data_IF_916825312324
#
_entry.id   IF_916825312324
#
_cell.length_a   1.000
_cell.length_b   1.000
_cell.length_c   1.000
_cell.angle_alpha   90.00
_cell.angle_beta   90.00
_cell.angle_gamma   90.00
#
_symmetry.space_group_name_H-M   'P 1'
#
loop_
_entity.id
_entity.type
_entity.pdbx_description
1 polymer ?
#
# COMPACT_ATOMS: atom_id res chain seq x y z
N UNK A 1 -3.52 1.09 -8.53
CA UNK A 1 -2.97 2.59 -7.85
C UNK A 1 -1.51 2.43 -7.96
N UNK A 2 -0.42 3.03 -8.64
CA UNK A 2 0.94 2.64 -8.40
C UNK A 2 1.25 2.44 -7.21
N UNK A 3 2.59 1.98 -7.55
CA UNK A 3 3.29 1.14 -6.16
C UNK A 3 4.89 2.01 -5.75
N UNK A 4 4.61 2.63 -4.92
CA UNK A 4 6.32 3.08 -4.27
C UNK A 4 6.64 2.68 -3.94
N UNK A 5 8.05 2.00 -3.79
CA UNK A 5 9.13 1.45 -2.91
C UNK A 5 10.79 2.14 -2.66
N UNK A 6 11.42 1.65 -1.95
CA UNK A 6 12.54 2.53 -1.51
C UNK A 6 13.33 1.38 -0.21
N UNK A 7 14.77 1.66 -0.86
CA UNK A 7 15.63 1.34 0.44
C UNK A 7 16.53 2.55 1.39
N UNK A 8 17.03 2.20 2.29
CA UNK A 8 18.32 3.44 2.35
C UNK A 8 18.82 2.47 3.66
N UNK A 9 19.78 2.84 4.05
CA UNK A 9 21.03 2.40 4.84
C UNK A 9 22.17 3.39 5.20
N UNK A 10 21.81 2.91 6.90
CA UNK A 10 22.61 4.19 7.39
C UNK A 10 23.87 3.38 7.99
N UNK A 11 24.05 2.12 7.35
CA UNK A 11 25.38 1.41 7.50
C UNK A 11 26.67 2.08 6.59
N UNK A 12 28.00 1.45 7.11
CA UNK A 12 28.92 2.14 6.57
C UNK A 12 29.20 0.81 5.58
N UNK A 13 29.95 1.28 4.16
CA UNK A 13 30.08 0.36 3.05
C UNK A 13 28.90 0.04 2.40
N UNK A 14 27.56 0.92 2.42
CA UNK A 14 26.38 0.79 1.71
C UNK A 14 25.80 -0.75 1.53
N UNK A 15 24.39 -0.30 0.98
CA UNK A 15 24.02 -1.75 1.23
C UNK A 15 25.13 -2.95 0.61
N UNK A 16 24.35 -3.96 1.37
CA UNK A 16 24.54 -5.32 1.10
C UNK A 16 24.22 -6.06 0.04
N UNK A 17 24.89 -7.33 -0.95
CA UNK A 17 23.93 -8.29 -1.78
C UNK A 17 22.49 -8.70 -1.01
N UNK A 18 22.37 -9.20 0.27
CA UNK A 18 21.07 -9.60 0.60
C UNK A 18 20.21 -8.50 1.08
N UNK A 19 20.85 -7.17 1.23
CA UNK A 19 19.63 -5.97 1.97
C UNK A 19 18.98 -5.68 0.00
N UNK A 20 19.95 -5.69 -0.80
CA UNK A 20 19.46 -5.22 -2.39
C UNK A 20 18.70 -6.40 -2.86
N UNK A 21 18.74 -7.69 -2.45
CA UNK A 21 17.80 -8.72 -3.00
C UNK A 21 16.44 -8.71 -2.51
N UNK A 22 16.65 -8.33 -0.60
CA UNK A 22 15.41 -8.04 -0.30
C UNK A 22 14.53 -6.92 -1.09
N UNK A 23 15.20 -5.46 -1.38
CA UNK A 23 14.56 -4.94 -2.17
C UNK A 23 14.10 -4.78 -3.22
N UNK A 24 14.51 -5.71 -4.33
CA UNK A 24 14.28 -6.54 -5.25
C UNK A 24 12.99 -7.24 -5.30
N UNK A 25 12.77 -7.87 -4.06
CA UNK A 25 11.70 -8.87 -3.69
C UNK A 25 10.53 -7.63 -3.57
N UNK A 26 10.57 -6.69 -2.94
CA UNK A 26 9.78 -5.69 -2.81
C UNK A 26 9.13 -4.75 -3.92
N UNK A 27 10.34 -4.64 -4.87
CA UNK A 27 10.31 -4.07 -6.08
C UNK A 27 9.45 -4.48 -6.91
N UNK A 28 9.41 -5.66 -7.26
CA UNK A 28 8.68 -6.75 -7.66
C UNK A 28 7.59 -7.36 -7.37
N UNK A 29 7.19 -7.39 -6.06
CA UNK A 29 5.57 -7.35 -5.43
C UNK A 29 4.61 -5.97 -5.95
N UNK A 30 5.41 -4.47 -6.05
CA UNK A 30 5.34 -3.29 -6.25
C UNK A 30 4.55 -3.70 -7.79
N UNK A 31 4.70 -4.69 -8.39
CA UNK A 31 3.85 -4.89 -9.74
C UNK A 31 2.56 -5.12 -9.31
N UNK A 32 2.29 -5.78 -8.49
CA UNK A 32 0.65 -5.91 -8.13
C UNK A 32 -0.07 -4.69 -8.43
N UNK A 33 0.49 -3.68 -7.86
CA UNK A 33 -0.39 -2.14 -8.29
C UNK A 33 -0.27 -1.33 -9.29
N UNK A 34 1.17 -2.19 -10.23
CA UNK A 34 1.05 -1.65 -11.32
C UNK A 34 1.71 -2.32 -12.58
N UNK A 35 1.18 -2.32 -13.66
CA UNK A 35 1.98 -3.24 -14.65
C UNK A 35 2.80 -2.77 -15.79
N UNK A 36 2.41 -1.47 -16.16
CA UNK A 36 2.83 -0.65 -17.59
C UNK A 36 3.87 -0.11 -17.45
N UNK A 37 4.36 0.21 -16.12
CA UNK A 37 6.21 1.03 -16.58
C UNK A 37 6.44 0.87 -14.88
N UNK A 38 8.14 0.84 -15.07
CA UNK A 38 8.69 0.19 -14.24
C UNK A 38 9.60 0.95 -13.89
N UNK A 39 10.54 1.61 -12.91
CA UNK A 39 12.14 2.22 -12.66
C UNK A 39 12.68 2.22 -11.82
N UNK A 40 13.65 2.59 -11.59
CA UNK A 40 14.61 2.60 -10.03
C UNK A 40 15.26 4.08 -10.37
N UNK A 41 15.68 4.63 -9.32
CA UNK A 41 16.86 5.72 -9.08
C UNK A 41 17.30 4.99 -7.94
N UNK A 42 18.90 5.53 -7.94
CA UNK A 42 19.79 5.19 -7.00
C UNK A 42 21.20 6.37 -7.35
N UNK A 43 21.93 6.21 -5.72
CA UNK A 43 22.98 6.72 -5.76
C UNK A 43 23.75 6.68 -6.68
N UNK A 44 24.50 7.15 -7.59
CA UNK A 44 26.48 6.97 -8.03
C UNK A 44 26.69 8.41 -8.08
N UNK A 45 27.87 8.17 -7.24
CA UNK A 45 29.13 9.37 -6.37
C UNK A 45 28.01 10.44 -6.22
N UNK A 46 28.13 11.75 -6.47
CA UNK A 46 27.16 13.03 -6.40
C UNK A 46 25.60 12.60 -7.48
N UNK A 47 25.36 11.91 -8.02
CA UNK A 47 24.48 11.62 -8.80
C UNK A 47 23.03 10.79 -8.59
N UNK A 48 22.14 11.41 -8.78
CA UNK A 48 21.44 9.93 -8.98
C UNK A 48 20.83 9.79 -10.55
N UNK A 49 21.38 8.23 -10.15
CA UNK A 49 20.59 7.70 -11.60
C UNK A 49 19.44 7.03 -12.06
N UNK A 50 18.87 7.10 -12.91
CA UNK A 50 17.21 6.38 -13.21
C UNK A 50 17.78 5.98 -14.17
N UNK A 51 16.95 4.22 -14.36
CA UNK A 51 16.59 3.51 -15.38
C UNK A 51 15.19 3.13 -15.25
N UNK A 52 14.44 3.11 -16.41
CA UNK A 52 12.88 3.32 -16.55
C UNK A 52 12.31 2.82 -17.44
N UNK A 53 12.13 1.85 -17.96
CA UNK A 53 10.73 1.17 -18.88
C UNK A 53 9.61 1.07 -19.40
N UNK A 54 8.79 0.72 -20.19
CA UNK A 54 7.19 0.49 -20.54
C UNK A 54 7.33 -1.05 -20.13
N UNK A 55 7.54 -1.41 -18.96
CA UNK A 55 7.80 -2.93 -18.78
C UNK A 55 7.31 -3.16 -17.35
N UNK A 56 6.65 -4.10 -16.91
CA UNK A 56 6.15 -4.58 -15.64
C UNK A 56 7.17 -4.71 -14.88
N UNK A 57 7.46 -4.98 -13.47
CA UNK A 57 8.64 -4.91 -12.80
C UNK A 57 9.78 -5.89 -12.62
N UNK A 58 8.82 -6.88 -12.94
CA UNK A 58 9.20 -8.37 -12.93
C UNK A 58 10.13 -8.92 -14.28
N UNK A 59 9.56 -8.15 -15.40
CA UNK A 59 10.24 -8.00 -16.62
C UNK A 59 11.10 -6.61 -16.79
N UNK A 60 10.92 -5.90 -16.09
CA UNK A 60 12.35 -4.92 -15.93
C UNK A 60 13.28 -5.49 -15.40
N UNK A 61 13.46 -6.31 -14.30
CA UNK A 61 14.24 -6.75 -13.42
C UNK A 61 15.25 -7.86 -14.36
N UNK A 62 14.54 -8.49 -14.90
CA UNK A 62 14.98 -9.69 -16.39
C UNK A 62 16.29 -8.69 -16.64
N UNK A 63 16.06 -7.41 -17.35
CA UNK A 63 17.51 -6.61 -17.94
C UNK A 63 17.95 -5.65 -17.40
N UNK A 64 17.56 -5.94 -15.76
CA UNK A 64 18.51 -4.84 -15.31
C UNK A 64 19.41 -4.79 -14.40
N UNK A 65 20.80 -4.77 -15.07
CA UNK A 65 21.82 -4.89 -13.85
C UNK A 65 21.98 -4.46 -12.14
N UNK A 66 20.79 -5.39 -11.07
CA UNK A 66 20.90 -5.15 -10.27
C UNK A 66 22.03 -5.09 -9.16
N UNK A 67 23.42 -5.50 -9.87
CA UNK A 67 24.68 -5.53 -8.61
C UNK A 67 24.96 -4.08 -9.14
N UNK A 68 24.86 -3.25 -9.55
CA UNK A 68 25.24 -1.80 -8.97
C UNK A 68 24.55 -0.99 -8.44
N UNK A 69 23.44 -1.54 -7.62
CA UNK A 69 22.80 -1.35 -6.42
C UNK A 69 23.74 -2.06 -4.92
N UNK A 70 24.78 -2.62 -5.28
CA UNK A 70 25.37 -2.58 -4.41
C UNK A 70 26.31 -1.98 -3.74
N UNK A 71 26.63 -1.65 -2.53
CA UNK A 71 27.57 -1.03 -1.94
C UNK A 71 26.73 0.65 -2.03
N UNK A 72 25.39 1.04 -2.78
CA UNK A 72 24.99 2.23 -2.65
C UNK A 72 24.27 2.80 -1.66
N UNK A 73 24.13 4.04 -1.11
CA UNK A 73 23.41 4.31 0.13
C UNK A 73 21.81 4.13 0.31
N UNK A 74 21.07 4.47 -1.15
CA UNK A 74 19.73 4.58 -0.87
C UNK A 74 19.60 3.71 -2.32
N UNK A 75 18.26 3.71 -2.70
CA UNK A 75 17.81 2.99 -4.20
C UNK A 75 16.21 3.22 -4.13
N UNK A 76 15.28 4.13 -4.57
CA UNK A 76 13.95 4.18 -5.07
C UNK A 76 13.17 3.31 -5.87
N UNK A 77 11.68 3.10 -6.39
CA UNK A 77 11.80 2.67 -7.28
C UNK A 77 10.14 2.67 -7.20
N UNK A 78 9.77 2.40 -8.83
CA UNK A 78 7.94 2.72 -9.22
C UNK A 78 7.99 1.69 -10.11
N UNK A 79 6.11 1.36 -9.50
CA UNK A 79 5.89 0.43 -10.78
C UNK A 79 4.16 1.14 -10.90
N UNK A 80 4.77 1.56 -12.05
CA UNK A 80 3.25 2.66 -12.82
C UNK A 80 1.73 1.55 -13.35
N UNK A 81 1.04 2.31 -12.52
CA UNK A 81 -0.30 1.93 -13.23
C UNK A 81 -0.85 3.66 -13.99
N UNK A 82 -0.37 3.45 -15.24
CA UNK A 82 -0.71 4.69 -15.89
C UNK A 82 -2.46 5.08 -16.14
N UNK A 83 -2.69 6.15 -15.69
CA UNK A 83 -4.20 6.80 -15.58
C UNK A 83 -3.97 8.43 -15.99
N UNK A 84 -3.07 8.96 -16.42
CA UNK A 84 -2.31 10.21 -17.30
C UNK A 84 -1.12 9.78 -18.00
N UNK A 85 -0.63 10.19 -19.01
CA UNK A 85 -0.09 10.42 -20.41
C UNK A 85 0.33 8.84 -20.50
N UNK A 86 0.90 8.45 -21.87
CA UNK A 86 0.98 6.97 -22.16
C UNK A 86 2.23 6.33 -21.54
N UNK A 87 2.41 5.01 -21.14
CA UNK A 87 3.18 4.11 -20.64
C UNK A 87 4.57 4.12 -21.68
N UNK A 88 3.83 4.18 -22.92
CA UNK A 88 5.20 3.89 -23.79
C UNK A 88 6.14 5.36 -23.82
N UNK A 89 5.71 6.05 -23.40
CA UNK A 89 6.94 7.25 -23.62
C UNK A 89 7.04 7.40 -22.03
N UNK A 90 8.56 7.40 -22.02
CA UNK A 90 9.42 7.37 -20.58
C UNK A 90 9.33 8.52 -19.78
N UNK A 91 8.89 9.83 -20.67
CA UNK A 91 8.70 10.98 -19.89
C UNK A 91 7.90 10.74 -18.73
N UNK A 92 6.78 9.84 -19.00
CA UNK A 92 5.45 9.51 -18.32
C UNK A 92 5.71 8.94 -17.17
N UNK A 93 7.05 7.75 -17.27
CA UNK A 93 7.56 6.37 -16.26
C UNK A 93 8.26 7.73 -15.43
N UNK A 94 8.07 7.03 -14.05
CA UNK A 94 8.59 7.25 -12.85
C UNK A 94 9.48 6.31 -12.47
N UNK A 95 11.01 6.98 -12.11
CA UNK A 95 11.13 8.23 -11.45
C UNK A 95 10.89 9.31 -12.55
N UNK A 96 10.57 10.22 -11.82
CA UNK A 96 10.67 11.74 -12.68
C UNK A 96 11.80 12.54 -11.86
N UNK A 97 12.39 12.96 -13.27
CA UNK A 97 13.30 13.87 -13.02
C UNK A 97 13.36 15.37 -13.60
N UNK A 98 13.00 16.05 -12.36
CA UNK A 98 13.60 17.58 -13.14
C UNK A 98 13.65 18.06 -13.71
N UNK A 99 13.09 19.18 -14.90
CA UNK A 99 13.63 19.91 -15.53
C UNK A 99 14.48 20.45 -15.48
N UNK A 100 15.07 21.08 -14.10
CA UNK A 100 16.25 21.92 -13.72
C UNK A 100 17.04 20.78 -12.57
N UNK A 101 16.91 19.59 -13.05
CA UNK A 101 17.63 17.91 -12.86
C UNK A 101 18.13 18.39 -11.22
N UNK A 102 17.49 19.04 -10.50
CA UNK A 102 17.27 19.57 -8.83
C UNK A 102 16.54 17.88 -7.85
N UNK A 103 15.61 17.68 -8.79
CA UNK A 103 14.89 17.04 -8.05
C UNK A 103 14.49 15.54 -8.98
N UNK A 104 14.83 13.98 -8.23
CA UNK A 104 14.16 13.11 -8.54
C UNK A 104 13.23 12.46 -7.44
N UNK A 105 12.07 11.98 -8.21
CA UNK A 105 10.57 11.75 -7.43
C UNK A 105 9.90 10.63 -8.09
N UNK A 106 9.11 9.78 -6.70
CA UNK A 106 8.92 8.89 -7.23
C UNK A 106 6.86 9.24 -5.99
N UNK A 107 5.99 8.87 -6.77
CA UNK A 107 4.63 9.78 -6.86
C UNK A 107 3.50 8.28 -6.87
N UNK A 108 2.91 8.21 -5.57
CA UNK A 108 1.88 7.33 -5.82
C UNK A 108 0.43 8.07 -5.14
N UNK A 109 -0.52 7.90 -6.12
CA UNK A 109 -1.53 9.09 -5.84
C UNK A 109 -2.28 10.28 -7.51
N UNK A 110 -2.87 11.12 -6.64
CA UNK A 110 -3.52 11.85 -8.03
C UNK A 110 -3.35 13.12 -7.41
N UNK A 111 -2.33 14.25 -7.82
CA UNK A 111 -2.36 15.82 -7.76
C UNK A 111 -2.90 16.58 -8.45
N UNK A 112 -3.91 17.57 -7.92
CA UNK A 112 -4.07 18.54 -9.01
C UNK A 112 -3.53 19.97 -8.40
N UNK A 113 -2.18 20.33 -9.56
CA UNK A 113 -1.61 21.71 -9.31
C UNK A 113 -1.90 22.29 -10.99
N UNK A 114 -1.66 23.44 -11.01
CA UNK A 114 -1.32 24.33 -12.36
C UNK A 114 0.28 24.30 -12.51
N UNK A 115 0.43 24.21 -14.22
CA UNK A 115 1.73 24.34 -14.37
C UNK A 115 2.04 25.89 -14.39
N UNK A 116 3.62 25.96 -13.87
CA UNK A 116 4.09 26.97 -14.06
C UNK A 116 5.22 27.36 -15.49
N UNK A 117 4.57 28.09 -15.60
CA UNK A 117 4.06 28.93 -17.09
C UNK A 117 5.87 28.76 -17.86
N UNK A 118 7.02 29.05 -16.99
CA UNK A 118 8.10 29.13 -17.09
C UNK A 118 9.07 27.60 -17.02
N UNK A 119 8.45 26.45 -16.80
CA UNK A 119 8.58 25.44 -16.41
C UNK A 119 8.78 24.76 -17.66
N UNK A 120 9.77 24.03 -18.23
CA UNK A 120 9.91 22.92 -19.50
C UNK A 120 9.45 21.37 -18.88
N UNK A 121 8.55 20.96 -19.22
CA UNK A 121 7.29 19.72 -18.94
C UNK A 121 7.95 18.98 -20.15
N UNK A 122 8.04 17.78 -19.91
CA UNK A 122 8.40 16.80 -21.10
C UNK A 122 7.36 15.84 -20.96
N UNK A 123 6.95 15.37 -19.60
CA UNK A 123 5.71 14.87 -19.55
C UNK A 123 4.30 15.35 -19.44
N UNK A 124 3.30 14.34 -19.48
CA UNK A 124 1.98 14.71 -19.09
C UNK A 124 1.42 14.90 -17.52
N UNK A 125 2.59 13.59 -16.72
CA UNK A 125 2.01 13.09 -15.60
C UNK A 125 1.93 14.42 -14.25
N UNK A 126 1.00 14.73 -13.85
CA UNK A 126 0.85 15.13 -12.43
C UNK A 126 2.10 15.15 -11.49
N UNK A 127 2.77 14.54 -11.62
CA UNK A 127 3.88 14.05 -10.87
C UNK A 127 5.27 15.06 -11.15
N UNK A 128 5.33 15.48 -12.54
CA UNK A 128 6.05 16.44 -12.58
C UNK A 128 5.61 17.93 -12.90
N UNK A 129 4.61 18.07 -12.67
CA UNK A 129 4.06 19.00 -11.95
C UNK A 129 4.14 19.41 -10.92
N UNK A 130 4.09 18.26 -9.96
CA UNK A 130 4.21 18.55 -8.67
C UNK A 130 6.08 18.97 -7.93
N UNK A 131 6.86 18.02 -9.05
CA UNK A 131 8.28 17.90 -8.85
C UNK A 131 8.39 19.98 -9.68
N UNK A 132 7.80 20.27 -10.22
CA UNK A 132 8.64 21.56 -11.05
C UNK A 132 8.00 22.55 -9.71
N UNK A 133 6.90 22.37 -8.44
CA UNK A 133 6.74 23.43 -7.61
C UNK A 133 7.58 23.02 -6.60
N UNK A 134 8.09 21.58 -6.26
CA UNK A 134 9.36 21.62 -5.22
C UNK A 134 10.60 21.94 -5.76
N UNK A 135 10.97 21.87 -7.39
CA UNK A 135 11.95 22.79 -7.58
C UNK A 135 12.15 24.02 -7.41
N UNK A 136 10.91 24.65 -7.53
CA UNK A 136 10.78 26.52 -7.41
C UNK A 136 10.51 26.81 -5.93
N UNK A 137 9.80 25.90 -5.18
CA UNK A 137 9.47 26.47 -3.72
C UNK A 137 9.69 25.94 -2.52
N UNK A 138 10.46 24.96 -2.88
CA UNK A 138 11.15 23.91 -1.85
C UNK A 138 9.98 22.71 -1.27
N UNK A 139 9.94 22.59 0.01
CA UNK A 139 8.97 21.57 0.78
C UNK A 139 7.55 22.62 0.88
N UNK A 140 7.46 23.42 0.80
CA UNK A 140 6.71 24.69 0.48
C UNK A 140 5.80 24.27 -0.25
N UNK A 141 5.73 23.96 -1.26
CA UNK A 141 4.90 23.27 -2.39
C UNK A 141 4.06 22.31 -2.02
N UNK A 142 4.56 21.66 -1.12
CA UNK A 142 3.64 20.31 -0.45
C UNK A 142 1.82 20.62 0.04
N UNK A 143 2.56 21.71 0.76
CA UNK A 143 1.13 22.80 1.25
C UNK A 143 0.05 23.05 0.15
N UNK A 144 0.40 23.13 -0.89
CA UNK A 144 -0.60 23.53 -1.74
C UNK A 144 -0.90 22.46 -2.69
N UNK A 145 -0.55 20.70 -2.05
CA UNK A 145 -1.22 19.87 -2.75
C UNK A 145 -2.67 20.01 -2.76
N UNK A 146 -3.03 19.60 -4.16
CA UNK A 146 -4.74 19.19 -3.65
C UNK A 146 -4.71 17.47 -4.41
N UNK A 147 -5.39 16.93 -3.52
CA UNK A 147 -5.68 15.59 -4.11
C UNK A 147 -4.97 14.30 -3.18
N UNK A 148 -4.57 13.12 -3.50
CA UNK A 148 -3.74 12.01 -3.06
C UNK A 148 -2.47 11.85 -3.43
N UNK A 149 -1.69 11.60 -2.50
CA UNK A 149 -0.05 11.24 -2.49
C UNK A 149 0.76 10.51 -1.21
N UNK A 150 1.28 9.62 -2.18
CA UNK A 150 2.72 8.94 -1.27
C UNK A 150 3.97 9.45 -2.02
N UNK A 151 5.19 9.99 -1.38
CA UNK A 151 6.11 10.40 -2.14
C UNK A 151 7.79 10.13 -1.81
N UNK A 152 8.68 9.37 -2.19
CA UNK A 152 10.04 9.48 -2.13
C UNK A 152 10.67 9.99 -3.07
N UNK A 153 11.62 10.43 -2.75
CA UNK A 153 12.50 11.83 -3.22
C UNK A 153 13.72 12.09 -3.02
N UNK A 154 14.79 12.89 -3.35
CA UNK A 154 16.34 13.38 -3.30
C UNK A 154 16.14 14.24 -3.87
N UNK A 155 17.25 15.11 -3.59
CA UNK A 155 17.28 16.55 -4.35
C UNK A 155 18.94 16.46 -4.28
N UNK A 156 19.65 17.24 -5.49
CA UNK A 156 20.86 17.50 -5.74
C UNK A 156 22.11 17.76 -4.74
N UNK A 157 21.09 18.84 -4.30
CA UNK A 157 21.61 19.19 -2.59
C UNK A 157 22.16 18.71 -1.65
N UNK A 158 21.05 17.44 -1.67
CA UNK A 158 20.90 16.59 -0.31
C UNK A 158 20.94 15.38 -1.01
N UNK A 159 21.98 15.01 -2.30
CA UNK A 159 21.79 13.82 -2.84
C UNK A 159 21.97 12.25 -1.73
N UNK A 160 23.09 12.50 -0.31
CA UNK A 160 22.71 11.69 0.23
C UNK A 160 21.75 11.06 1.14
N UNK A 161 20.68 12.25 0.91
CA UNK A 161 19.24 11.90 1.84
C UNK A 161 18.08 11.56 0.82
N UNK A 162 17.48 10.78 1.94
CA UNK A 162 15.93 10.69 0.93
C UNK A 162 15.15 11.38 2.22
N UNK A 163 13.93 12.33 1.21
CA UNK A 163 13.09 12.03 1.67
C UNK A 163 11.42 11.67 1.47
N UNK A 164 10.67 11.62 2.68
CA UNK A 164 9.57 10.88 2.49
C UNK A 164 8.35 11.15 2.90
N UNK A 165 6.96 11.43 2.43
CA UNK A 165 6.01 12.27 2.61
C UNK A 165 4.51 11.64 2.47
N UNK A 166 3.74 11.22 3.00
CA UNK A 166 2.70 11.42 3.11
C UNK A 166 1.33 11.94 3.33
N UNK A 167 0.22 12.02 2.47
CA UNK A 167 -1.29 12.46 2.67
C UNK A 167 -1.82 11.22 2.78
N UNK A 168 -3.18 10.68 1.87
CA UNK A 168 -4.36 9.70 1.69
C UNK A 168 -3.37 8.58 1.46
N UNK A 169 -2.23 8.56 0.50
CA UNK A 169 -1.89 7.35 0.22
C UNK A 169 -0.88 6.65 1.02
N UNK A 170 -0.80 5.75 1.30
CA UNK A 170 0.32 4.98 2.36
C UNK A 170 1.01 4.93 1.90
N UNK A 171 2.16 5.06 2.71
CA UNK A 171 3.61 4.78 2.95
C UNK A 171 4.25 4.34 4.25
N UNK A 172 4.57 2.71 3.80
CA UNK A 172 4.93 2.21 5.10
C UNK A 172 6.76 2.29 5.11
N UNK A 173 7.22 1.88 6.22
CA UNK A 173 8.10 1.85 6.45
C UNK A 173 8.93 0.56 7.46
N UNK A 174 9.76 -0.19 7.18
CA UNK A 174 10.47 -1.08 7.76
C UNK A 174 11.56 -0.83 8.53
N UNK A 175 12.24 -1.15 9.36
CA UNK A 175 13.73 -0.91 10.02
C UNK A 175 14.05 -2.11 10.62
N UNK A 176 15.12 -2.87 9.62
CA UNK A 176 16.39 -3.77 10.24
C UNK A 176 17.59 -3.56 10.08
N UNK A 177 18.32 -3.82 11.33
CA UNK A 177 20.02 -3.34 11.42
C UNK A 177 20.61 -2.37 10.51
N UNK A 178 19.90 -1.17 10.88
CA UNK A 178 19.88 0.19 10.70
C UNK A 178 19.71 0.14 8.79
N UNK A 179 19.09 -0.56 8.29
CA UNK A 179 18.35 -0.22 6.81
C UNK A 179 16.89 -0.13 7.14
N UNK A 180 16.49 0.95 6.17
CA UNK A 180 14.90 1.21 6.28
C UNK A 180 14.59 0.56 4.93
N UNK A 181 14.00 -0.14 4.82
CA UNK A 181 12.68 -0.42 4.06
C UNK A 181 11.28 0.05 4.09
N UNK A 182 11.12 0.59 2.37
CA UNK A 182 10.01 1.37 2.26
C UNK A 182 9.17 0.63 1.52
N UNK A 183 7.67 0.97 1.59
CA UNK A 183 6.15 0.62 0.71
C UNK A 183 5.72 0.97 0.88
N UNK A 184 4.55 1.09 -0.34
CA UNK A 184 3.07 1.43 -0.91
C UNK A 184 2.21 0.67 -0.12
N UNK A 185 2.59 -0.67 0.32
CA UNK A 185 1.92 -1.86 1.18
C UNK A 185 2.90 -2.15 2.12
N UNK A 186 2.25 -2.64 3.21
CA UNK A 186 2.33 -3.33 4.63
C UNK A 186 2.68 -4.37 4.13
N UNK A 187 1.82 -5.59 3.43
CA UNK A 187 2.52 -6.84 3.17
C UNK A 187 3.50 -7.26 2.30
N UNK A 188 4.03 -6.08 1.07
CA UNK A 188 5.29 -6.29 0.60
C UNK A 188 6.39 -6.11 1.90
N UNK A 189 6.69 -5.40 2.49
CA UNK A 189 7.14 -5.43 3.67
C UNK A 189 7.67 -6.63 4.71
N UNK A 190 6.23 -7.02 5.11
CA UNK A 190 5.92 -8.13 5.90
C UNK A 190 6.94 -9.88 5.10
N UNK A 191 5.88 -10.02 3.76
CA UNK A 191 6.81 -10.94 2.80
C UNK A 191 7.73 -10.90 2.39
N UNK A 192 8.29 -9.85 2.01
CA UNK A 192 9.94 -9.74 2.05
C UNK A 192 11.36 -9.58 3.26
N UNK A 193 10.72 -9.23 4.61
CA UNK A 193 11.28 -9.46 5.76
C UNK A 193 11.07 -10.85 6.40
N UNK A 194 10.49 -11.71 5.44
CA UNK A 194 9.87 -13.05 6.78
C UNK A 194 10.95 -13.30 7.04
N UNK A 195 11.42 -13.62 8.35
CA UNK A 195 12.11 -14.53 9.03
C UNK A 195 13.32 -13.72 9.89
N UNK A 196 13.48 -12.28 9.03
CA UNK A 196 14.22 -11.55 9.83
C UNK A 196 13.45 -10.94 11.33
N UNK A 197 14.00 -11.28 12.91
CA UNK A 197 13.41 -11.02 13.74
C UNK A 197 13.59 -9.61 14.10
N UNK A 198 12.55 -8.99 14.85
CA UNK A 198 12.45 -7.56 15.45
C UNK A 198 12.51 -6.74 14.81
N UNK A 199 11.74 -6.56 13.56
CA UNK A 199 11.56 -5.49 12.17
C UNK A 199 10.53 -4.49 12.56
N UNK A 200 10.53 -3.55 13.54
CA UNK A 200 9.46 -2.31 13.38
C UNK A 200 8.99 -2.23 12.04
N UNK A 201 7.78 -2.35 11.93
CA UNK A 201 6.60 -1.55 10.70
C UNK A 201 5.73 -0.75 11.23
N UNK A 202 5.99 0.74 10.27
CA UNK A 202 4.96 1.61 10.76
C UNK A 202 4.52 2.62 9.82
N UNK A 203 3.63 3.04 9.89
CA UNK A 203 3.42 4.08 8.73
C UNK A 203 3.49 5.27 8.94
N UNK A 204 3.96 6.24 8.10
CA UNK A 204 4.22 8.00 8.40
C UNK A 204 3.35 8.25 8.43
N UNK A 205 3.46 9.72 9.52
CA UNK A 205 2.17 10.67 10.01
C UNK A 205 1.95 10.93 8.38
N UNK A 206 1.18 11.66 8.47
CA UNK A 206 -0.06 12.14 7.29
C UNK A 206 0.55 13.63 7.52
N UNK A 207 0.95 14.14 6.02
CA UNK A 207 1.63 15.72 5.99
C UNK A 207 3.17 15.73 6.49
N UNK A 208 3.58 14.78 7.07
CA UNK A 208 5.15 15.03 8.04
C UNK A 208 6.26 14.89 6.45
N UNK A 209 7.02 15.72 6.61
CA UNK A 209 8.13 15.26 5.84
C UNK A 209 9.56 15.03 6.87
N UNK A 210 9.97 13.69 6.49
CA UNK A 210 10.59 13.28 7.10
C UNK A 210 12.01 12.68 5.80
N UNK A 211 13.27 13.20 6.71
CA UNK A 211 14.65 12.94 6.17
C UNK A 211 15.26 12.01 6.58
N UNK A 212 15.83 10.79 5.56
CA UNK A 212 16.38 9.48 5.71
C UNK A 212 17.68 10.37 5.64
N UNK A 213 18.61 9.99 6.60
CA UNK A 213 20.16 10.48 6.36
C UNK A 213 21.15 9.28 7.27
N UNK A 214 22.61 9.26 7.24
CA UNK A 214 22.98 8.35 8.03
C UNK A 214 23.00 8.36 9.36
N UNK A 215 22.31 9.99 10.01
CA UNK A 215 21.59 9.57 11.23
C UNK A 215 20.38 9.05 11.48
N UNK A 216 19.83 8.40 10.73
CA UNK A 216 18.51 8.03 10.89
C UNK A 216 17.27 8.52 9.84
N UNK A 217 16.10 7.99 10.34
CA UNK A 217 15.06 8.80 9.51
C UNK A 217 14.57 9.66 10.98
N UNK A 218 14.40 11.28 10.89
CA UNK A 218 14.07 11.70 11.60
C UNK A 218 12.75 12.70 10.84
N UNK A 219 11.56 13.10 11.20
CA UNK A 219 10.65 13.84 11.50
C UNK A 219 11.47 15.70 10.96
N UNK A 220 10.85 16.44 10.08
CA UNK A 220 11.97 18.03 9.54
C UNK A 220 10.99 18.60 9.51
N UNK A 221 9.49 18.83 9.73
CA UNK A 221 8.40 19.76 9.60
C UNK A 221 7.10 19.06 8.84
N UNK A 222 5.99 19.68 9.07
CA UNK A 222 4.59 19.07 8.88
C UNK A 222 4.58 20.05 7.80
N UNK A 223 4.47 19.79 6.85
CA UNK A 223 3.77 20.12 5.37
C UNK A 223 2.43 19.31 4.88
N UNK A 224 1.23 19.77 5.67
CA UNK A 224 -0.01 19.74 5.25
C UNK A 224 -0.81 20.63 5.02
N UNK A 225 -1.38 20.37 3.51
CA UNK A 225 -2.40 20.77 2.92
C UNK A 225 -3.55 21.70 3.79
N UNK A 226 -4.27 23.23 3.72
CA UNK A 226 -5.30 23.49 4.36
C UNK A 226 -6.58 22.61 4.20
N UNK A 227 -6.36 22.66 3.28
CA UNK A 227 -8.05 21.44 3.28
C UNK A 227 -7.68 20.57 3.95
N UNK A 228 -6.89 19.28 4.24
CA UNK A 228 -7.00 18.27 4.71
C UNK A 228 -6.68 18.10 6.25
N UNK A 229 -6.53 19.97 7.04
CA UNK A 229 -7.00 20.23 8.44
C UNK A 229 -8.18 20.98 8.54
N UNK A 230 -9.23 20.92 7.48
CA UNK A 230 -10.20 21.02 7.66
C UNK A 230 -11.49 19.84 7.46
N UNK A 231 -10.78 18.95 6.48
CA UNK A 231 -11.34 17.76 6.83
C UNK A 231 -11.41 17.36 7.80
N UNK A 232 -10.52 16.53 8.55
CA UNK A 232 -10.14 16.67 10.04
C UNK A 232 -11.15 17.25 11.38
N UNK A 233 -11.21 18.91 10.67
CA UNK A 233 -12.29 20.10 12.00
C UNK A 233 -13.61 19.32 12.23
N UNK A 234 -14.01 18.95 9.83
CA UNK A 234 -15.45 18.38 10.05
C UNK A 234 -15.28 16.86 10.63
N UNK A 235 -14.69 16.10 10.45
CA UNK A 235 -14.96 15.17 11.03
C UNK A 235 -14.69 14.76 12.87
N UNK A 236 -14.27 15.82 13.36
CA UNK A 236 -13.58 16.17 14.79
C UNK A 236 -15.58 16.89 15.12
N UNK A 237 -15.92 18.09 14.48
CA UNK A 237 -17.30 17.88 15.21
C UNK A 237 -18.52 17.30 14.35
N UNK A 238 -18.59 16.34 13.29
CA UNK A 238 -19.50 15.76 13.19
C UNK A 238 -19.63 14.46 14.25
N UNK A 239 -18.28 13.78 14.91
CA UNK A 239 -18.33 13.15 15.91
C UNK A 239 -18.56 13.54 16.98
N UNK A 240 -18.20 14.64 17.10
CA UNK A 240 -18.65 15.19 18.84
C UNK A 240 -19.77 15.84 18.55
N UNK A 241 -20.29 16.56 17.37
CA UNK A 241 -21.89 16.63 17.19
C UNK A 241 -23.05 15.45 17.39
N UNK A 242 -22.30 14.35 17.28
CA UNK A 242 -23.44 13.32 17.48
C UNK A 242 -23.41 12.99 18.80
N UNK A 243 -23.05 13.34 19.83
CA UNK A 243 -23.04 13.04 20.99
C UNK A 243 -23.87 14.22 22.05
N UNK A 244 -24.27 15.16 21.16
CA UNK A 244 -25.10 16.26 21.54
C UNK A 244 -26.22 16.84 20.60
N UNK A 245 -27.24 15.77 20.12
CA UNK A 245 -28.55 16.58 20.22
C UNK A 245 -29.52 16.14 20.66
N UNK A 246 -30.01 16.33 21.85
CA UNK A 246 -31.73 16.49 22.38
C UNK A 246 -32.21 17.04 21.56
N UNK A 247 -33.03 17.09 21.21
CA UNK A 247 -34.96 17.44 20.46
C UNK A 247 -34.60 19.15 20.32
N UNK A 248 -34.86 19.39 19.08
CA UNK A 248 -35.61 20.76 18.79
C UNK A 248 -34.69 21.70 18.30
N UNK A 249 -34.96 21.74 16.77
CA UNK A 249 -35.34 22.77 15.65
C UNK A 249 -35.30 22.46 14.23
N UNK A 250 -36.15 22.60 13.58
CA UNK A 250 -36.05 22.68 12.00
C UNK A 250 -35.83 23.78 11.88
N UNK A 251 -34.60 23.58 10.72
CA UNK A 251 -34.76 24.52 9.53
C UNK A 251 -33.95 24.35 8.43
N UNK A 252 -34.85 24.67 7.66
CA UNK A 252 -34.89 24.24 6.07
C UNK A 252 -33.35 25.47 5.40
N UNK A 253 -32.74 24.66 4.93
CA UNK A 253 -32.00 25.32 3.81
C UNK A 253 -31.02 23.90 3.33
N UNK A 254 -31.65 23.06 2.93
CA UNK A 254 -30.45 21.87 1.39
C UNK A 254 -31.11 22.06 0.52
N UNK A 255 -31.01 22.74 -0.37
CA UNK A 255 -30.61 23.39 -1.61
C UNK A 255 -29.50 23.70 -2.32
N UNK A 256 -28.76 22.49 -3.15
CA UNK A 256 -27.72 23.09 -4.22
C UNK A 256 -26.07 22.77 -3.74
N UNK A 257 -25.74 20.95 -3.83
CA UNK A 257 -24.65 21.15 -4.79
C UNK A 257 -25.14 19.43 -5.01
N UNK A 258 -24.87 19.01 -6.33
CA UNK A 258 -24.80 18.15 -7.21
C UNK A 258 -23.79 17.21 -6.80
N UNK A 259 -23.29 16.16 -5.56
CA UNK A 259 -22.84 15.27 -5.50
C UNK A 259 -23.15 13.67 -6.43
N UNK A 260 -22.90 13.47 -7.44
CA UNK A 260 -22.92 12.46 -8.58
C UNK A 260 -21.91 11.45 -7.87
N UNK A 261 -22.64 10.76 -7.11
CA UNK A 261 -22.13 9.41 -6.56
C UNK A 261 -22.53 8.30 -8.07
N UNK A 262 -22.09 8.44 -9.48
CA UNK A 262 -21.97 7.67 -10.53
C UNK A 262 -21.53 6.73 -10.05
N UNK A 263 -21.65 5.31 -9.95
CA UNK A 263 -20.89 4.25 -9.67
C UNK A 263 -19.92 3.97 -10.40
N UNK A 264 -18.79 3.36 -10.12
CA UNK A 264 -18.02 2.96 -11.24
C UNK A 264 -18.23 1.16 -10.68
N UNK A 265 -19.12 0.98 -10.89
CA UNK A 265 -19.31 -0.52 -11.08
C UNK A 265 -18.62 -0.64 -12.77
N UNK A 266 -17.73 -1.17 -13.06
CA UNK A 266 -17.20 -1.97 -14.37
C UNK A 266 -17.79 -3.14 -14.19
N UNK A 267 -18.15 -3.71 -15.13
CA UNK A 267 -18.60 -4.94 -15.20
C UNK A 267 -17.83 -6.18 -16.11
N UNK A 268 -16.73 -6.40 -14.97
CA UNK A 268 -16.10 -7.33 -15.52
C UNK A 268 -15.96 -8.73 -14.72
N UNK A 269 -16.78 -8.95 -13.93
CA UNK A 269 -16.70 -9.79 -13.31
C UNK A 269 -16.19 -11.33 -13.26
N UNK A 270 -16.12 -11.53 -15.32
CA UNK A 270 -16.65 -12.65 -16.02
C UNK A 270 -15.09 -13.14 -15.87
N UNK A 271 -14.05 -12.48 -16.22
CA UNK A 271 -13.07 -13.19 -17.04
C UNK A 271 -12.26 -13.50 -15.76
N UNK A 272 -12.22 -13.70 -14.23
CA UNK A 272 -11.66 -13.78 -13.53
C UNK A 272 -11.47 -15.44 -12.87
N UNK A 273 -12.93 -16.10 -13.75
CA UNK A 273 -13.41 -17.59 -12.97
C UNK A 273 -12.61 -18.15 -14.08
N UNK A 274 -12.44 -17.85 -15.41
CA UNK A 274 -11.55 -18.56 -16.68
C UNK A 274 -10.09 -18.81 -16.09
N UNK A 275 -9.29 -17.47 -15.36
CA UNK A 275 -7.89 -17.70 -14.84
C UNK A 275 -8.21 -18.85 -13.90
N UNK A 276 -8.47 -19.56 -13.12
CA UNK A 276 -8.46 -20.31 -11.82
C UNK A 276 -8.70 -21.56 -12.72
N UNK A 277 -9.78 -21.56 -13.45
CA UNK A 277 -10.38 -23.08 -14.34
C UNK A 277 -8.82 -23.32 -15.43
N UNK A 278 -8.18 -22.52 -16.11
CA UNK A 278 -6.66 -22.91 -16.47
C UNK A 278 -5.08 -23.64 -15.46
N UNK A 279 -5.67 -23.21 -14.49
CA UNK A 279 -4.55 -23.85 -13.64
C UNK A 279 -4.88 -25.13 -12.38
N UNK A 280 -6.31 -25.04 -12.84
CA UNK A 280 -6.74 -26.44 -12.31
C UNK A 280 -6.73 -27.92 -12.62
N UNK A 281 -6.19 -27.56 -14.43
CA UNK A 281 -6.01 -28.66 -14.78
C UNK A 281 -4.22 -29.36 -15.00
N UNK A 282 -3.58 -28.30 -14.18
CA UNK A 282 -1.88 -28.33 -14.27
C UNK A 282 -1.48 -29.32 -12.70
N UNK A 283 -2.52 -29.29 -12.02
CA UNK A 283 -2.37 -29.83 -10.57
C UNK A 283 -3.17 -30.77 -9.55
N UNK A 284 -3.24 -32.60 -10.42
CA UNK A 284 -4.13 -33.48 -10.43
C UNK A 284 -3.73 -34.44 -8.64
N UNK A 285 -2.54 -33.78 -7.64
CA UNK A 285 -1.98 -34.60 -7.11
C UNK A 285 -1.81 -34.04 -5.96
N UNK A 286 -2.14 -33.14 -5.10
CA UNK A 286 -2.03 -32.63 -3.88
C UNK A 286 -3.72 -32.38 -3.70
N UNK A 287 -4.28 -33.00 -2.83
CA UNK A 287 -5.61 -32.33 -2.17
C UNK A 287 -5.44 -30.95 -0.90
N UNK A 288 -5.86 -30.01 -2.20
CA UNK A 288 -5.77 -28.61 -1.48
C UNK A 288 -7.60 -28.13 -1.26
N UNK A 289 -7.51 -27.69 -0.37
CA UNK A 289 -9.16 -26.39 0.07
C UNK A 289 -9.18 -25.48 -0.17
N UNK A 290 -10.28 -25.07 -1.08
CA UNK A 290 -10.39 -23.78 -1.54
C UNK A 290 -11.31 -22.95 -0.22
N UNK A 291 -11.16 -21.43 -0.14
CA UNK A 291 -12.33 -20.94 0.37
C UNK A 291 -12.56 -19.94 -0.41
N UNK A 292 -13.63 -20.00 -0.61
CA UNK A 292 -14.33 -19.01 -1.83
C UNK A 292 -15.15 -18.26 -0.65
N UNK A 293 -15.09 -16.67 -1.16
CA UNK A 293 -16.50 -15.75 -0.50
C UNK A 293 -17.53 -15.94 -1.34
N UNK A 294 -18.83 -15.72 -0.91
CA UNK A 294 -19.46 -15.14 -1.88
C UNK A 294 -20.02 -13.73 -1.34
N UNK A 295 -20.46 -12.80 -1.94
CA UNK A 295 -21.02 -11.89 -1.59
C UNK A 295 -20.62 -10.27 -0.44
N UNK A 296 -20.65 -9.60 -0.83
CA UNK A 296 -20.00 -8.28 -0.43
C UNK A 296 -21.06 -7.04 0.02
N UNK A 297 -21.43 -6.95 0.91
CA UNK A 297 -23.05 -5.98 1.40
C UNK A 297 -22.05 -4.84 2.54
N UNK A 298 -21.70 -3.78 1.22
CA UNK A 298 -21.05 -3.06 2.16
C UNK A 298 -22.11 -1.97 3.16
N UNK A 299 -22.75 -1.40 3.97
CA UNK A 299 -23.87 -0.54 4.40
C UNK A 299 -22.77 0.43 5.37
N UNK A 300 -23.58 1.67 6.05
CA UNK A 300 -22.89 2.39 6.55
C UNK A 300 -22.65 2.17 7.63
N UNK A 301 -22.46 1.53 8.40
CA UNK A 301 -23.02 1.08 9.65
C UNK A 301 -21.56 -0.03 10.47
N UNK A 302 -21.29 -0.64 9.38
CA UNK A 302 -20.18 -1.51 9.45
C UNK A 302 -20.15 -3.06 8.91
N UNK A 303 -19.51 -4.10 8.76
CA UNK A 303 -19.31 -4.86 7.75
C UNK A 303 -20.42 -6.56 8.45
N UNK A 304 -21.51 -6.32 7.61
CA UNK A 304 -22.81 -7.34 8.02
C UNK A 304 -22.18 -8.58 7.26
N UNK A 305 -21.45 -9.87 7.87
CA UNK A 305 -21.34 -11.46 8.38
C UNK A 305 -20.36 -11.51 6.48
N UNK A 306 -19.56 -12.92 6.67
CA UNK A 306 -19.22 -13.37 5.88
C UNK A 306 -19.90 -14.84 5.37
N UNK A 307 -19.92 -15.35 4.81
CA UNK A 307 -19.95 -16.82 4.33
C UNK A 307 -18.53 -17.43 3.80
N UNK A 308 -18.26 -18.22 4.87
CA UNK A 308 -17.19 -19.11 4.29
C UNK A 308 -17.09 -20.80 4.14
N UNK A 309 -16.92 -20.82 2.99
CA UNK A 309 -17.06 -22.16 2.11
C UNK A 309 -15.59 -22.96 2.23
N UNK A 310 -15.72 -24.04 3.00
CA UNK A 310 -14.60 -25.09 2.66
C UNK A 310 -15.05 -26.63 2.59
N UNK A 311 -14.32 -26.82 1.71
CA UNK A 311 -14.32 -27.72 0.61
C UNK A 311 -13.42 -28.90 1.33
N UNK A 312 -13.51 -30.00 1.78
CA UNK A 312 -12.89 -31.10 2.00
C UNK A 312 -13.37 -32.35 1.65
N UNK A 313 -12.50 -32.92 0.47
CA UNK A 313 -12.96 -34.11 -0.36
C UNK A 313 -14.51 -34.08 -0.57
N UNK A 314 -14.97 -33.19 -1.24
CA UNK A 314 -16.23 -32.65 -1.65
C UNK A 314 -17.69 -32.24 -1.04
N UNK A 315 -17.02 -32.31 0.34
CA UNK A 315 -17.83 -31.92 1.55
C UNK A 315 -18.04 -30.61 1.56
N UNK A 316 -19.25 -29.33 1.14
CA UNK A 316 -19.64 -28.40 1.03
C UNK A 316 -19.98 -28.14 2.76
N UNK A 317 -19.01 -27.23 3.61
CA UNK A 317 -19.76 -26.57 4.57
C UNK A 317 -19.56 -25.35 4.62
N UNK A 318 -20.99 -24.80 4.40
CA UNK A 318 -21.39 -23.53 4.43
C UNK A 318 -21.07 -22.35 5.91
N UNK A 319 -20.21 -21.58 6.70
CA UNK A 319 -20.09 -21.17 7.93
C UNK A 319 -21.18 -19.80 7.48
N UNK A 320 -21.73 -19.48 7.82
CA UNK A 320 -22.82 -17.88 8.64
C UNK A 320 -21.93 -16.90 9.31
N UNK A 321 -21.17 -16.36 8.92
CA UNK A 321 -20.37 -14.90 10.40
C UNK A 321 -20.69 -14.45 10.47
N UNK A 322 -21.73 -14.15 11.77
CA UNK A 322 -22.61 -12.62 11.88
C UNK A 322 -21.95 -12.14 12.89
N UNK A 323 -20.97 -10.62 12.20
CA UNK A 323 -20.17 -10.10 13.02
C UNK A 323 -21.33 -8.74 13.79
N UNK A 324 -20.86 -8.53 14.88
CA UNK A 324 -21.81 -7.90 15.92
C UNK A 324 -20.71 -6.61 16.63
N UNK A 325 -20.52 -5.58 16.19
CA UNK A 325 -19.60 -4.53 16.42
C UNK A 325 -20.11 -3.22 17.60
N UNK A 326 -20.27 -3.64 18.56
CA UNK A 326 -20.61 -2.93 19.56
C UNK A 326 -19.60 -1.95 20.21
N UNK A 327 -20.21 -0.59 20.42
CA UNK A 327 -19.62 0.52 20.85
C UNK A 327 -19.00 0.84 21.59
N UNK A 328 -18.26 -0.08 22.55
CA UNK A 328 -17.13 0.40 23.69
C UNK A 328 -16.17 -0.69 23.86
N UNK A 329 -15.40 -1.07 23.26
CA UNK A 329 -14.12 -2.05 23.54
C UNK A 329 -14.39 -2.98 23.40
N UNK A 330 -13.63 -3.89 22.56
CA UNK A 330 -13.07 -5.44 22.08
C UNK A 330 -13.39 -6.16 23.10
N UNK A 331 -14.43 -7.19 23.73
CA UNK A 331 -14.17 -8.13 24.52
C UNK A 331 -14.95 -9.62 23.57
N UNK A 332 -13.81 -10.40 23.62
CA UNK A 332 -13.87 -11.90 22.91
C UNK A 332 -15.38 -12.54 23.03
N UNK A 333 -16.08 -12.48 22.00
CA UNK A 333 -17.12 -13.00 21.95
C UNK A 333 -17.10 -14.34 21.86
N UNK A 334 -17.11 -15.41 22.87
CA UNK A 334 -17.42 -16.91 23.17
C UNK A 334 -18.47 -17.24 22.39
N UNK A 335 -18.66 -18.03 21.31
CA UNK A 335 -19.69 -18.70 21.28
C UNK A 335 -19.81 -20.20 20.86
N UNK A 336 -20.15 -21.14 21.29
CA UNK A 336 -20.03 -22.11 21.02
C UNK A 336 -21.42 -22.57 20.03
N UNK A 337 -21.40 -22.91 18.53
CA UNK A 337 -22.23 -23.16 17.89
C UNK A 337 -22.00 -24.68 18.03
N UNK A 338 -23.48 -25.88 18.46
CA UNK A 338 -23.32 -27.17 18.38
C UNK A 338 -23.10 -28.27 17.17
N UNK A 339 -22.30 -27.48 15.87
CA UNK A 339 -21.37 -27.95 15.42
C UNK A 339 -19.63 -27.74 15.13
N UNK A 340 -19.36 -27.97 16.61
CA UNK A 340 -18.20 -27.89 16.82
C UNK A 340 -16.87 -26.45 16.56
N UNK A 341 -17.10 -25.60 16.06
CA UNK A 341 -16.66 -24.41 15.62
C UNK A 341 -15.87 -23.45 16.51
N UNK A 342 -14.66 -23.01 17.09
CA UNK A 342 -13.79 -22.25 18.15
C UNK A 342 -13.43 -21.04 17.08
N UNK A 343 -13.89 -19.94 18.00
CA UNK A 343 -13.03 -18.45 17.67
C UNK A 343 -12.72 -17.84 18.74
N UNK A 344 -11.51 -17.79 18.66
CA UNK A 344 -10.76 -16.65 19.12
C UNK A 344 -10.42 -15.11 18.39
N UNK A 345 -10.97 -13.95 19.11
CA UNK A 345 -10.74 -13.23 18.07
C UNK A 345 -9.46 -11.82 18.98
N UNK A 346 -8.33 -11.87 18.53
CA UNK A 346 -7.46 -10.19 19.13
C UNK A 346 -7.16 -9.20 18.13
N UNK A 347 -7.22 -8.09 18.40
CA UNK A 347 -6.95 -6.94 17.64
C UNK A 347 -6.00 -7.51 16.49
N UNK A 348 -6.24 -7.47 15.05
CA UNK A 348 -5.55 -7.69 13.94
C UNK A 348 -5.26 -9.00 13.66
N UNK A 349 -5.93 -10.06 14.53
CA UNK A 349 -5.73 -11.63 13.71
C UNK A 349 -7.04 -12.68 14.01
N UNK A 350 -7.54 -13.19 13.05
CA UNK A 350 -8.66 -13.59 13.26
C UNK A 350 -7.91 -15.52 13.09
N UNK A 351 -8.03 -16.23 14.29
CA UNK A 351 -7.28 -17.30 14.18
C UNK A 351 -9.53 -18.27 14.29
N UNK A 352 -9.21 -19.35 13.36
CA UNK A 352 -10.49 -20.24 13.01
C UNK A 352 -10.02 -21.35 13.09
N UNK A 353 -10.40 -22.19 13.79
CA UNK A 353 -10.22 -23.61 14.22
C UNK A 353 -11.82 -24.30 13.66
N UNK A 354 -11.17 -25.42 13.02
CA UNK A 354 -12.83 -25.99 12.03
C UNK A 354 -11.87 -28.20 12.82
N UNK A 355 -13.76 -28.36 13.18
CA UNK A 355 -13.36 -29.92 13.78
C UNK A 355 -13.62 -30.47 12.32
N UNK A 356 -12.88 -31.80 12.14
CA UNK A 356 -12.50 -32.56 10.72
C UNK A 356 -12.25 -33.89 11.67
N UNK A 357 -13.90 -34.70 11.66
CA UNK A 357 -13.44 -35.67 12.50
C UNK A 357 -13.33 -35.69 14.57
N UNK A 358 -12.30 -36.16 14.50
CA UNK A 358 -11.63 -36.10 16.06
C UNK A 358 -10.78 -34.84 16.02
N UNK A 359 -10.42 -34.43 15.20
CA UNK A 359 -9.22 -33.60 14.94
C UNK A 359 -9.88 -32.32 14.74
N UNK A 360 -8.71 -31.06 15.14
CA UNK A 360 -8.92 -29.94 14.77
C UNK A 360 -7.53 -29.18 13.83
N UNK A 361 -8.16 -28.19 12.66
CA UNK A 361 -7.57 -27.20 12.43
C UNK A 361 -7.78 -26.30 12.40
N UNK A 362 -6.35 -25.78 12.46
CA UNK A 362 -6.49 -24.05 12.72
C UNK A 362 -5.94 -23.56 11.08
N UNK A 363 -7.19 -22.09 10.82
CA UNK A 363 -6.73 -21.56 10.06
C UNK A 363 -6.21 -20.24 10.74
N UNK A 364 -5.32 -19.65 10.07
CA UNK A 364 -4.38 -18.28 10.60
C UNK A 364 -5.24 -17.23 9.15
N UNK A 365 -6.02 -16.10 9.60
CA UNK A 365 -6.20 -15.09 8.56
C UNK A 365 -5.45 -14.07 9.04
N UNK A 366 -4.82 -13.34 7.95
CA UNK A 366 -4.33 -12.07 8.08
C UNK A 366 -5.17 -11.02 7.45
N UNK A 367 -5.54 -10.13 8.15
CA UNK A 367 -6.41 -8.86 6.99
C UNK A 367 -5.69 -8.69 5.86
N UNK A 368 -5.84 -9.11 4.46
CA UNK A 368 -5.48 -8.59 3.21
C UNK A 368 -6.02 -9.01 2.14
N UNK A 369 -6.40 -8.08 1.01
CA UNK A 369 -7.45 -8.35 0.18
C UNK A 369 -7.26 -9.04 -1.47
N UNK A 370 -6.03 -10.36 -0.96
CA UNK A 370 -5.92 -11.49 -1.36
C UNK A 370 -5.58 -12.69 -0.66
N UNK A 371 -6.54 -13.87 -0.87
CA UNK A 371 -6.55 -15.06 0.06
C UNK A 371 -5.47 -16.23 -0.41
N UNK A 372 -4.53 -16.26 0.09
CA UNK A 372 -4.05 -17.53 0.06
C UNK A 372 -3.63 -18.07 1.26
N UNK A 373 -4.24 -19.60 1.45
CA UNK A 373 -4.01 -20.34 2.51
C UNK A 373 -2.27 -20.76 2.11
N UNK A 374 -1.29 -19.88 3.08
CA UNK A 374 -0.30 -19.79 2.61
C UNK A 374 0.46 -21.41 3.91
N UNK A 375 -0.40 -21.52 4.58
CA UNK A 375 0.72 -22.96 5.78
C UNK A 375 -0.90 -23.46 6.16
N UNK A 376 -0.53 -25.25 6.06
CA UNK A 376 -1.49 -26.01 6.89
C UNK A 376 -0.79 -27.00 7.78
N UNK A 377 -1.47 -26.81 9.19
CA UNK A 377 0.03 -26.96 10.48
C UNK A 377 -1.36 -28.48 11.08
N UNK A 378 -0.43 -29.61 10.44
CA UNK A 378 -1.01 -30.69 11.23
C UNK A 378 -0.77 -30.61 12.95
N UNK A 379 -1.90 -30.61 13.95
CA UNK A 379 -1.65 -30.93 15.24
C UNK A 379 -2.00 -32.19 15.15
N UNK A 380 -1.31 -33.34 15.71
CA UNK A 380 -1.20 -34.47 16.26
C UNK A 380 -1.08 -34.20 17.64
N UNK A 381 -2.43 -34.78 18.44
CA UNK A 381 -2.20 -34.77 19.76
C UNK A 381 -1.52 -35.14 20.57
N UNK A 382 -0.44 -34.47 21.19
CA UNK A 382 -0.11 -34.36 22.05
C UNK A 382 0.75 -32.70 23.10
#
# INVERSE_FOLDING_TARGET
>A
MCGVNGIYTVNEGGLTTEEVLTYLTIFEQSELRGTHASGICWKDGDNALVEKAPLPASRFLDDFNWERLVGKEWVFGHARHATVGSYRDNNNNHPIVGANKQVVLVHNGQVTMSRIAHYNYSGEVDTEVLVSHIEENGFDALKSVRGSASLIWTTRDEIENLFLWRLSNPLWVAVHNGVYYMASEKGFLIDALWGLKRTPIFSLDVGWVYKLSKKGLKKVGEYRPAWERWRRYKHYVYESGRNTWNEGESDTDRSSMPYNYSSIYGDDGFEYSQYLKSKSEHKKNYGYYYIGTRDYVATSYGLLGYVVSITAKGVLVEAKVDMCLERDGIMPVKRWDDQGIYWYEVPYEHIIYVKDGDKWIWLKHLIGHTYSIKEIYRIDKH
#
